data_IF_886412927909
#
_entry.id   IF_886412927909
#
_cell.length_a   1.000
_cell.length_b   1.000
_cell.length_c   1.000
_cell.angle_alpha   90.00
_cell.angle_beta   90.00
_cell.angle_gamma   90.00
#
_symmetry.space_group_name_H-M   'P 1'
#
loop_
_entity.id
_entity.type
_entity.pdbx_description
1 polymer ?
#
# COMPACT_ATOMS: atom_id res chain seq x y z
N UNK A 1 10.62 17.09 10.90
CA UNK A 1 10.10 16.61 9.49
C UNK A 1 8.77 16.92 9.57
N UNK A 2 7.73 16.98 8.04
CA UNK A 2 6.54 17.43 8.15
C UNK A 2 6.24 16.24 7.61
N UNK A 3 4.88 16.05 8.41
CA UNK A 3 3.88 15.02 8.20
C UNK A 3 3.21 14.57 7.10
N UNK A 4 3.34 13.85 6.04
CA UNK A 4 2.11 13.54 4.96
C UNK A 4 0.85 13.23 5.45
N UNK A 5 0.74 11.94 6.16
CA UNK A 5 -0.70 11.72 7.13
C UNK A 5 -0.90 11.53 8.22
N UNK A 6 -1.69 12.17 8.79
CA UNK A 6 -1.99 12.20 10.44
C UNK A 6 -3.24 11.60 10.38
N UNK A 7 -3.43 10.05 11.51
CA UNK A 7 -4.56 10.15 11.68
C UNK A 7 -5.25 10.40 13.26
N UNK A 8 -6.06 10.80 13.56
CA UNK A 8 -6.68 11.49 15.18
C UNK A 8 -7.69 10.80 15.69
N UNK A 9 -7.68 9.29 16.47
CA UNK A 9 -8.72 8.89 17.48
C UNK A 9 -9.71 8.36 16.29
N UNK A 10 -9.21 7.54 14.69
CA UNK A 10 -10.08 6.92 14.16
C UNK A 10 -10.85 5.85 14.72
N UNK A 11 -12.06 6.00 14.74
CA UNK A 11 -12.94 4.83 15.01
C UNK A 11 -13.89 4.42 14.01
N UNK A 12 -13.78 3.14 13.52
CA UNK A 12 -14.64 2.60 12.68
C UNK A 12 -15.45 1.05 13.03
N UNK A 13 -17.14 1.76 13.11
CA UNK A 13 -18.05 0.33 13.49
C UNK A 13 -19.05 -0.05 12.55
N UNK A 14 -19.17 -1.58 12.44
CA UNK A 14 -20.00 -1.75 12.06
C UNK A 14 -21.17 -2.86 12.49
N UNK A 15 -22.61 -2.69 12.66
CA UNK A 15 -23.50 -3.54 13.56
C UNK A 15 -23.22 -3.22 14.96
N UNK A 16 -22.72 -2.25 15.12
CA UNK A 16 -22.30 -2.48 16.66
C UNK A 16 -20.78 -2.57 17.16
N UNK A 17 -20.23 -3.73 15.83
CA UNK A 17 -19.17 -3.75 16.20
C UNK A 17 -17.74 -3.15 16.13
N UNK A 18 -16.77 -2.35 17.04
CA UNK A 18 -16.00 -1.29 16.64
C UNK A 18 -14.54 -2.25 16.47
N UNK A 19 -14.77 -2.24 14.92
CA UNK A 19 -13.41 -2.62 14.32
C UNK A 19 -12.39 -2.30 14.24
N UNK A 20 -12.36 -0.51 13.93
CA UNK A 20 -10.82 0.73 14.42
C UNK A 20 -11.56 1.20 15.75
N UNK A 21 -10.28 1.13 16.50
CA UNK A 21 -10.71 1.80 18.29
C UNK A 21 -9.54 2.83 18.42
N UNK A 22 -10.08 3.97 18.05
CA UNK A 22 -9.13 5.41 18.58
C UNK A 22 -8.19 5.34 18.05
N UNK A 23 -7.46 4.53 16.44
CA UNK A 23 -6.34 4.72 15.85
C UNK A 23 -5.42 6.33 16.16
N UNK A 24 -4.79 6.54 16.22
CA UNK A 24 -3.72 7.45 16.03
C UNK A 24 -2.20 7.33 15.03
N UNK A 25 -2.03 7.71 14.34
CA UNK A 25 -0.67 7.46 13.12
C UNK A 25 -0.20 8.40 12.66
N UNK A 26 0.97 8.98 12.80
CA UNK A 26 1.37 9.90 12.22
C UNK A 26 2.57 9.14 11.03
N UNK A 27 2.40 9.87 9.58
CA UNK A 27 3.31 9.32 9.05
C UNK A 27 4.14 10.64 7.97
N UNK A 28 5.80 10.36 8.32
CA UNK A 28 6.24 11.58 7.82
C UNK A 28 6.62 11.55 6.26
N UNK A 29 6.70 12.55 5.43
CA UNK A 29 6.92 12.48 4.43
C UNK A 29 8.19 11.73 3.81
N UNK A 30 8.44 11.06 3.13
CA UNK A 30 9.21 10.25 2.64
C UNK A 30 9.64 8.69 3.74
N UNK A 31 8.72 8.63 4.41
CA UNK A 31 8.65 7.73 5.28
C UNK A 31 8.71 6.15 4.64
N UNK A 32 9.06 5.03 4.72
CA UNK A 32 8.63 3.88 4.24
C UNK A 32 7.84 3.39 5.94
N UNK A 33 6.41 3.15 5.68
CA UNK A 33 5.85 2.41 7.00
C UNK A 33 5.60 1.28 6.82
N UNK A 34 5.67 0.38 7.79
CA UNK A 34 4.97 -0.98 7.49
C UNK A 34 3.85 -1.29 8.69
N UNK A 35 2.98 -1.27 7.85
CA UNK A 35 1.75 -1.84 9.19
C UNK A 35 1.40 -3.51 9.25
N UNK A 36 2.02 -3.64 10.12
CA UNK A 36 1.75 -5.67 10.53
C UNK A 36 0.05 -5.88 11.48
N UNK A 37 -0.17 -6.91 11.59
CA UNK A 37 -0.96 -7.58 12.50
C UNK A 37 -1.50 -8.70 12.22
N UNK A 38 -2.39 -9.66 12.44
CA UNK A 38 -2.58 -10.57 12.76
C UNK A 38 -4.12 -10.54 11.54
N UNK A 39 -4.39 -11.81 10.37
CA UNK A 39 -5.72 -11.32 9.76
C UNK A 39 -7.19 -11.31 10.48
N UNK A 40 -7.67 -10.28 10.23
CA UNK A 40 -8.91 -9.55 10.47
C UNK A 40 -8.60 -8.38 12.27
N UNK A 41 -7.31 -8.02 11.96
CA UNK A 41 -7.01 -7.11 12.96
C UNK A 41 -7.18 -5.77 12.79
N UNK A 42 -7.51 -5.42 11.57
CA UNK A 42 -8.33 -3.98 10.56
C UNK A 42 -7.29 -3.33 9.69
N UNK A 43 -6.41 -4.07 9.41
CA UNK A 43 -5.40 -2.89 8.58
C UNK A 43 -5.67 -2.93 7.77
N UNK A 44 -6.77 -3.69 6.29
CA UNK A 44 -7.18 -3.40 5.04
C UNK A 44 -8.13 -2.44 5.56
N UNK A 45 -9.07 -2.22 6.84
CA UNK A 45 -10.30 -1.54 6.92
C UNK A 45 -9.49 0.24 7.35
N UNK A 46 -8.34 -0.11 7.93
CA UNK A 46 -8.00 1.22 8.02
C UNK A 46 -7.54 1.95 6.78
N UNK A 47 -7.36 1.42 5.46
CA UNK A 47 -6.13 1.64 4.39
C UNK A 47 -7.53 1.89 3.54
N UNK A 48 -8.75 1.23 3.60
CA UNK A 48 -9.89 1.95 2.94
C UNK A 48 -10.63 3.01 3.82
N UNK A 49 -10.12 3.56 4.83
CA UNK A 49 -10.76 4.93 5.53
C UNK A 49 -9.46 5.98 5.10
N UNK A 50 -8.20 5.11 4.80
CA UNK A 50 -7.31 6.35 4.73
C UNK A 50 -7.56 6.97 2.82
N UNK A 51 -7.91 5.45 2.14
CA UNK A 51 -7.85 6.03 0.64
C UNK A 51 -9.32 6.58 0.47
N UNK A 52 -10.32 6.79 1.43
CA UNK A 52 -11.78 7.84 1.52
C UNK A 52 -12.75 6.65 0.67
N UNK A 53 -12.77 5.13 0.67
CA UNK A 53 -13.03 4.19 0.15
C UNK A 53 -14.15 4.27 1.26
N UNK A 54 -13.55 4.00 2.48
CA UNK A 54 -14.71 4.24 4.06
C UNK A 54 -14.82 5.43 5.10
N UNK A 55 -15.77 5.92 5.08
CA UNK A 55 -16.03 7.15 5.74
C UNK A 55 -15.73 6.27 7.34
N UNK A 56 -14.45 6.68 7.80
CA UNK A 56 -14.72 6.60 9.52
C UNK A 56 -15.90 6.96 10.54
N UNK A 57 -16.33 5.75 11.39
CA UNK A 57 -17.23 6.40 12.57
C UNK A 57 -16.95 7.82 13.00
N UNK A 58 -16.01 7.44 13.38
CA UNK A 58 -15.26 9.20 14.47
C UNK A 58 -13.46 9.11 13.82
N UNK A 59 -13.39 10.26 14.67
CA UNK A 59 -11.61 10.73 14.18
C UNK A 59 -11.83 11.19 13.11
N UNK A 60 -10.35 11.70 12.62
CA UNK A 60 -10.30 12.51 11.53
C UNK A 60 -9.01 11.91 10.73
N UNK A 61 -8.84 11.90 9.54
CA UNK A 61 -7.64 11.60 8.72
C UNK A 61 -7.61 13.07 7.81
N UNK A 62 -5.75 13.34 7.99
CA UNK A 62 -5.76 14.26 7.33
C UNK A 62 -4.25 13.93 6.38
N UNK A 63 -4.59 14.22 5.15
CA UNK A 63 -3.85 14.07 4.14
C UNK A 63 -2.88 15.43 3.55
N UNK A 64 -1.59 15.56 3.85
CA UNK A 64 -0.91 16.58 3.23
C UNK A 64 -1.77 17.94 3.79
N UNK A 65 -1.62 18.16 5.14
CA UNK A 65 -2.46 18.71 6.06
C UNK A 65 -3.97 19.29 5.80
N UNK A 66 -4.66 18.34 4.94
CA UNK A 66 -5.94 19.03 4.94
C UNK A 66 -6.94 17.41 5.54
N UNK A 67 -7.64 17.76 5.99
CA UNK A 67 -8.92 16.98 6.49
C UNK A 67 -9.75 16.06 5.21
N UNK A 68 -9.28 14.95 4.77
CA UNK A 68 -10.16 14.49 4.24
C UNK A 68 -11.41 14.72 3.66
N UNK A 69 -11.92 14.14 4.79
CA UNK A 69 -13.78 14.25 4.56
C UNK A 69 -14.28 15.07 5.27
N UNK A 70 -13.46 16.41 4.96
CA UNK A 70 -13.98 18.02 5.27
C UNK A 70 -14.09 18.68 4.14
N UNK A 71 -12.90 18.39 3.11
CA UNK A 71 -12.93 19.46 2.13
C UNK A 71 -13.60 18.68 1.60
N UNK A 72 -13.88 20.03 0.02
CA UNK A 72 -14.45 19.72 -1.31
C UNK A 72 -14.05 18.23 -2.25
N UNK A 73 -15.30 17.85 -3.04
CA UNK A 73 -15.32 16.82 -3.72
C UNK A 73 -13.68 16.67 -4.51
N UNK A 74 -13.94 17.81 -5.49
CA UNK A 74 -12.43 18.30 -5.95
C UNK A 74 -11.30 18.32 -5.60
N UNK A 75 -10.99 18.80 -4.12
CA UNK A 75 -9.65 18.53 -3.30
C UNK A 75 -9.45 16.90 -2.96
N UNK A 76 -10.88 16.35 -2.98
CA UNK A 76 -10.82 15.16 -2.17
C UNK A 76 -9.90 13.96 -3.56
N UNK A 77 -10.53 14.42 -4.74
CA UNK A 77 -10.05 14.43 -5.96
C UNK A 77 -8.53 14.12 -6.31
N UNK A 78 -8.30 15.75 -5.79
CA UNK A 78 -6.72 15.73 -5.93
C UNK A 78 -5.85 15.43 -4.73
N UNK A 79 -6.02 15.14 -3.45
CA UNK A 79 -5.47 14.25 -2.78
C UNK A 79 -5.15 12.92 -3.40
N UNK A 80 -6.29 12.19 -3.80
CA UNK A 80 -6.28 11.11 -4.27
C UNK A 80 -5.38 10.86 -5.56
N UNK A 81 -5.10 11.75 -6.46
CA UNK A 81 -4.40 11.55 -7.35
C UNK A 81 -2.78 11.63 -7.18
N UNK A 82 -2.59 11.88 -6.00
CA UNK A 82 -1.38 11.80 -5.27
C UNK A 82 -1.29 10.49 -4.63
N UNK A 83 -1.71 9.86 -4.83
CA UNK A 83 -1.83 8.60 -4.09
C UNK A 83 -1.93 7.36 -5.22
N UNK A 84 -0.78 6.70 -5.16
CA UNK A 84 -0.64 5.60 -5.95
C UNK A 84 -0.99 4.06 -5.22
N UNK A 85 -2.04 2.89 -5.65
CA UNK A 85 -2.29 2.19 -4.34
C UNK A 85 -1.96 0.48 -5.38
N UNK A 86 -2.09 -0.46 -4.88
CA UNK A 86 -1.86 -1.80 -4.87
C UNK A 86 -2.83 -2.38 -3.83
N UNK A 87 -3.97 -3.38 -4.18
CA UNK A 87 -5.19 -3.83 -3.17
C UNK A 87 -4.77 -5.47 -3.54
N UNK A 88 -4.64 -6.12 -2.07
CA UNK A 88 -4.95 -7.75 -2.22
C UNK A 88 -5.60 -8.13 -3.40
N UNK A 89 -4.79 -9.10 -3.86
CA UNK A 89 -5.48 -9.96 -5.47
C UNK A 89 -5.60 -9.14 -6.40
N UNK A 90 -4.51 -8.02 -6.49
CA UNK A 90 -4.05 -7.26 -7.67
C UNK A 90 -5.03 -5.90 -8.48
N UNK A 91 -6.22 -6.44 -8.22
CA UNK A 91 -7.48 -5.37 -8.83
C UNK A 91 -7.09 -4.92 -10.29
N UNK A 92 -6.63 -5.99 -10.71
CA UNK A 92 -6.62 -5.68 -12.01
C UNK A 92 -7.93 -6.13 -12.70
N UNK A 93 -8.97 -5.45 -13.91
CA UNK A 93 -9.65 -6.05 -14.31
C UNK A 93 -9.19 -6.34 -15.75
N UNK A 94 -10.08 -7.32 -15.66
CA UNK A 94 -10.38 -8.60 -16.30
C UNK A 94 -10.04 -8.64 -17.73
N UNK A 95 -11.49 -7.37 -17.99
CA UNK A 95 -11.73 -7.11 -19.42
C UNK A 95 -10.83 -6.18 -20.01
N UNK A 96 -9.98 -5.82 -19.39
CA UNK A 96 -9.27 -4.74 -19.80
C UNK A 96 -7.68 -5.28 -20.36
N UNK A 97 -6.87 -5.04 -21.32
CA UNK A 97 -5.73 -4.84 -21.60
C UNK A 97 -5.25 -4.57 -20.89
N UNK A 98 -3.53 -5.22 -20.46
CA UNK A 98 -2.34 -4.37 -19.24
C UNK A 98 -2.25 -2.92 -19.77
N UNK A 99 -1.88 -2.28 -21.10
CA UNK A 99 -1.78 -0.76 -20.80
C UNK A 99 -2.99 -0.09 -20.88
N UNK A 100 -4.21 -0.64 -20.87
CA UNK A 100 -5.66 -0.10 -20.21
C UNK A 100 -6.24 -0.03 -18.82
N UNK A 101 -5.28 -1.23 -18.18
CA UNK A 101 -4.77 -1.21 -16.73
C UNK A 101 -4.07 -0.48 -16.12
N UNK A 102 -2.74 -0.27 -16.87
CA UNK A 102 -1.47 0.21 -16.03
C UNK A 102 -2.41 2.19 -16.52
N UNK A 103 -2.63 2.70 -17.47
CA UNK A 103 -3.12 3.48 -17.59
C UNK A 103 -4.52 4.12 -17.53
N UNK A 104 -5.49 3.45 -16.66
CA UNK A 104 -6.46 3.60 -16.21
C UNK A 104 -7.00 5.17 -15.70
N UNK A 105 -6.07 5.22 -14.84
CA UNK A 105 -6.06 6.38 -14.04
C UNK A 105 -6.07 7.84 -14.81
N UNK A 106 -4.94 8.03 -15.82
CA UNK A 106 -4.92 8.79 -16.64
C UNK A 106 -5.26 9.08 -17.82
N UNK A 107 -6.44 7.68 -18.37
CA UNK A 107 -6.85 8.10 -19.17
C UNK A 107 -8.64 8.49 -19.18
N UNK A 108 -9.07 8.93 -17.59
CA UNK A 108 -10.32 9.20 -16.92
C UNK A 108 -10.45 10.87 -17.10
N UNK A 109 -9.47 11.39 -17.79
CA UNK A 109 -8.94 12.74 -17.58
C UNK A 109 -9.13 13.04 -19.32
N UNK A 110 -9.29 12.79 -20.20
CA UNK A 110 -8.60 13.17 -22.11
C UNK A 110 -7.88 14.08 -22.01
N UNK A 111 -6.91 14.18 -21.51
CA UNK A 111 -5.83 15.16 -21.43
C UNK A 111 -4.49 14.49 -21.98
N UNK A 112 -4.30 13.45 -22.28
CA UNK A 112 -3.30 12.88 -22.98
C UNK A 112 -4.08 11.66 -24.46
N UNK A 113 -2.98 12.35 -25.68
CA UNK A 113 -3.11 11.45 -26.60
C UNK A 113 -2.68 10.00 -26.07
N UNK A 114 -3.20 8.99 -27.12
CA UNK A 114 -2.84 7.72 -27.03
C UNK A 114 -1.33 7.47 -27.08
N UNK A 115 -0.55 8.41 -28.37
CA UNK A 115 0.99 7.75 -27.81
C UNK A 115 1.42 8.34 -26.77
N UNK A 116 1.14 9.41 -25.66
CA UNK A 116 1.66 9.76 -24.67
C UNK A 116 1.61 8.46 -23.43
N UNK A 117 -0.20 8.04 -23.56
CA UNK A 117 -0.55 7.17 -22.73
C UNK A 117 0.46 6.15 -23.08
N UNK A 118 0.99 5.37 -24.06
CA UNK A 118 1.89 4.82 -24.30
C UNK A 118 3.22 4.24 -23.79
N UNK A 119 3.94 5.86 -24.12
CA UNK A 119 5.18 6.10 -23.72
C UNK A 119 5.41 6.30 -21.93
N UNK A 120 4.61 6.86 -21.35
CA UNK A 120 3.80 6.21 -19.89
C UNK A 120 3.90 5.16 -19.53
N UNK A 121 3.15 4.20 -20.08
CA UNK A 121 2.90 2.69 -19.70
C UNK A 121 4.11 1.62 -19.92
N UNK A 122 4.60 2.07 -21.04
CA UNK A 122 6.19 1.57 -21.72
C UNK A 122 7.00 1.61 -20.60
N UNK A 123 7.34 2.93 -20.02
CA UNK A 123 7.98 3.70 -18.82
C UNK A 123 7.75 2.17 -17.60
N UNK A 124 7.05 2.70 -17.25
CA UNK A 124 6.14 2.43 -16.21
C UNK A 124 6.35 0.47 -16.48
N UNK A 125 5.85 0.09 -17.31
CA UNK A 125 6.37 -1.65 -17.45
C UNK A 125 7.81 -1.80 -17.33
N UNK A 126 8.65 -0.77 -17.42
CA UNK A 126 10.35 -1.17 -17.31
C UNK A 126 10.69 -0.94 -15.96
N UNK A 127 10.06 0.15 -14.96
CA UNK A 127 10.00 0.13 -13.82
C UNK A 127 9.77 -1.02 -12.93
N UNK A 128 9.17 -2.17 -12.94
CA UNK A 128 8.89 -2.92 -13.21
C UNK A 128 9.33 -4.73 -13.63
N UNK A 129 10.32 -4.20 -14.60
CA UNK A 129 11.21 -4.99 -15.20
C UNK A 129 10.05 -5.97 -15.96
N UNK A 130 9.22 -5.46 -16.32
CA UNK A 130 8.67 -6.35 -17.90
C UNK A 130 8.22 -5.54 -18.94
N UNK A 131 8.38 -6.81 -20.00
CA UNK A 131 8.58 -6.55 -21.44
C UNK A 131 7.11 -5.55 -22.05
N UNK A 132 7.46 -4.95 -23.00
CA UNK A 132 6.51 -4.01 -23.48
C UNK A 132 5.81 -5.13 -24.10
N UNK A 133 6.20 -5.80 -24.52
CA UNK A 133 5.22 -7.04 -25.15
C UNK A 133 4.26 -7.15 -25.09
N UNK A 134 4.11 -7.34 -23.18
CA UNK A 134 3.00 -7.67 -22.66
C UNK A 134 1.68 -6.63 -22.91
N UNK A 135 2.10 -5.37 -23.12
CA UNK A 135 0.77 -4.43 -23.15
C UNK A 135 -0.33 -4.69 -23.90
N UNK A 136 -0.81 -5.67 -24.96
CA UNK A 136 -1.74 -5.52 -25.11
C UNK A 136 -2.31 -7.00 -24.77
N UNK A 137 -1.89 -8.41 -23.77
CA UNK A 137 -2.63 -9.05 -23.34
C UNK A 137 -3.33 -8.79 -21.91
N UNK A 138 -4.04 -9.84 -21.86
CA UNK A 138 -5.14 -9.68 -20.75
C UNK A 138 -4.60 -10.16 -19.31
N UNK A 139 -5.31 -9.36 -18.34
CA UNK A 139 -4.15 -9.87 -17.20
C UNK A 139 -4.77 -11.56 -16.59
N UNK A 140 -5.52 -12.34 -17.22
CA UNK A 140 -5.68 -14.05 -17.20
C UNK A 140 -4.24 -14.90 -18.32
N UNK A 141 -3.69 -13.90 -18.65
CA UNK A 141 -2.54 -14.17 -20.03
C UNK A 141 -1.46 -14.49 -18.84
N UNK A 142 -0.92 -13.76 -17.77
CA UNK A 142 -0.01 -13.17 -16.78
C UNK A 142 0.38 -14.44 -15.80
N UNK A 143 1.16 -14.76 -14.99
CA UNK A 143 2.05 -15.68 -14.14
C UNK A 143 1.04 -14.43 -13.11
N UNK A 144 1.10 -14.71 -11.90
CA UNK A 144 0.52 -14.19 -10.49
C UNK A 144 1.26 -13.02 -10.00
N UNK A 145 2.78 -13.38 -10.20
CA UNK A 145 3.94 -12.43 -10.22
C UNK A 145 3.91 -11.40 -10.95
N UNK A 146 3.49 -11.68 -12.58
CA UNK A 146 3.34 -10.66 -13.60
C UNK A 146 2.47 -9.44 -13.00
N UNK A 147 0.97 -9.84 -13.08
CA UNK A 147 -0.02 -9.23 -12.54
C UNK A 147 0.32 -8.42 -11.30
N UNK A 148 1.20 -8.70 -10.11
CA UNK A 148 1.53 -7.97 -9.20
C UNK A 148 2.35 -7.05 -9.44
N UNK A 149 3.32 -7.23 -10.67
CA UNK A 149 4.12 -6.09 -11.23
C UNK A 149 3.40 -5.48 -12.09
N UNK A 150 2.43 -5.86 -12.96
CA UNK A 150 1.45 -4.90 -13.26
C UNK A 150 0.62 -3.94 -12.49
N UNK A 151 0.46 -4.54 -11.28
CA UNK A 151 -0.58 -3.39 -10.44
C UNK A 151 0.22 -2.86 -9.26
N UNK A 152 1.53 -2.77 -9.47
CA UNK A 152 2.47 -1.71 -9.25
C UNK A 152 3.19 -0.87 -10.44
N UNK A 153 3.07 -0.93 -11.93
CA UNK A 153 3.14 -0.14 -12.34
C UNK A 153 1.74 0.52 -12.38
N UNK A 154 0.65 0.06 -12.38
CA UNK A 154 -0.33 0.71 -12.58
C UNK A 154 -0.43 2.08 -11.46
N UNK A 155 -0.25 1.45 -10.21
CA UNK A 155 0.81 2.78 -9.27
C UNK A 155 1.15 3.63 -9.07
N UNK A 156 2.37 3.38 -9.39
CA UNK A 156 3.60 4.25 -10.06
C UNK A 156 3.35 5.44 -11.56
N UNK A 157 2.52 4.87 -12.42
CA UNK A 157 2.72 5.89 -13.59
C UNK A 157 2.31 7.12 -13.49
N UNK A 158 1.61 7.59 -12.68
CA UNK A 158 1.14 8.75 -12.41
C UNK A 158 2.35 9.67 -11.34
N UNK A 159 3.53 8.76 -10.74
CA UNK A 159 4.05 9.37 -10.10
C UNK A 159 4.07 10.02 -8.40
N UNK A 160 3.36 9.05 -8.34
CA UNK A 160 2.42 9.76 -7.05
C UNK A 160 3.09 10.17 -5.56
N UNK A 161 2.80 11.29 -4.68
CA UNK A 161 3.46 11.13 -3.62
C UNK A 161 3.35 10.39 -2.29
N UNK A 162 2.37 9.56 -2.36
CA UNK A 162 1.93 8.19 -1.57
C UNK A 162 1.66 6.74 -2.16
N UNK A 163 2.75 5.96 -1.96
CA UNK A 163 2.21 4.79 -2.31
C UNK A 163 1.84 3.61 -1.87
N UNK A 164 0.57 2.99 -1.23
CA UNK A 164 0.18 2.26 -0.40
C UNK A 164 -0.01 0.44 -1.07
N UNK A 165 0.67 -0.27 -0.45
CA UNK A 165 1.12 -1.62 -0.90
C UNK A 165 -0.21 -2.39 0.31
N UNK A 166 -1.07 -3.30 -0.58
CA UNK A 166 -1.59 -4.16 0.28
C UNK A 166 -1.35 -5.45 0.24
N UNK A 167 -0.62 -6.35 0.46
CA UNK A 167 -0.54 -7.58 0.88
C UNK A 167 0.67 -7.99 -0.23
N UNK A 168 1.80 -6.67 -0.63
CA UNK A 168 1.99 -7.33 -2.16
C UNK A 168 2.85 -8.68 -2.28
N UNK A 169 3.08 -8.96 -1.76
CA UNK A 169 3.94 -10.72 -1.76
C UNK A 169 3.22 -11.50 -1.28
N UNK A 170 1.59 -11.78 -1.26
CA UNK A 170 0.71 -12.71 -0.90
C UNK A 170 0.64 -13.70 -1.89
N UNK A 171 0.59 -14.59 -1.32
CA UNK A 171 0.56 -16.26 -2.51
C UNK A 171 1.52 -16.34 -3.74
N UNK A 172 2.81 -15.57 -3.17
CA UNK A 172 4.16 -15.69 -4.41
C UNK A 172 5.33 -16.30 -3.19
N UNK A 173 5.89 -17.32 -4.31
CA UNK A 173 7.33 -17.84 -3.60
C UNK A 173 7.64 -16.85 -2.56
N UNK A 174 8.90 -17.27 -1.82
CA UNK A 174 9.89 -16.35 -1.09
C UNK A 174 10.89 -15.40 -2.16
N UNK A 175 11.36 -16.59 -3.65
CA UNK A 175 12.12 -15.60 -4.13
C UNK A 175 11.22 -14.53 -5.43
N UNK A 176 10.39 -14.67 -5.87
CA UNK A 176 9.13 -14.05 -6.75
C UNK A 176 9.10 -12.64 -5.24
N UNK A 177 8.43 -13.07 -3.96
CA UNK A 177 8.68 -12.09 -2.95
C UNK A 177 9.38 -11.38 -2.92
N UNK A 178 10.56 -11.54 -2.71
CA UNK A 178 11.97 -10.90 -2.88
C UNK A 178 12.02 -10.13 -3.83
N UNK A 179 11.84 -10.40 -4.99
CA UNK A 179 12.07 -9.32 -6.20
C UNK A 179 11.12 -8.13 -5.77
N UNK A 180 9.72 -8.38 -5.58
CA UNK A 180 8.66 -7.80 -5.84
C UNK A 180 9.06 -6.68 -4.22
N UNK A 181 9.22 -6.56 -3.27
CA UNK A 181 9.56 -5.85 -2.29
C UNK A 181 11.44 -4.87 -2.91
N UNK A 182 12.16 -5.54 -3.86
CA UNK A 182 13.21 -4.52 -4.25
C UNK A 182 12.23 -3.98 -5.63
N UNK A 183 11.28 -3.94 -5.97
CA UNK A 183 10.43 -3.42 -6.98
C UNK A 183 9.94 -1.77 -6.22
N UNK A 184 9.16 -2.91 -5.34
CA UNK A 184 9.13 -1.21 -4.18
C UNK A 184 9.53 -0.61 -3.39
N UNK A 185 10.66 -0.68 -3.24
CA UNK A 185 11.93 -0.15 -3.00
C UNK A 185 12.49 0.95 -3.58
N UNK A 186 12.90 0.23 -4.60
CA UNK A 186 13.43 1.19 -6.22
C UNK A 186 12.62 1.94 -6.57
N UNK A 187 10.95 1.96 -6.65
CA UNK A 187 10.37 2.73 -7.03
C UNK A 187 10.00 3.88 -6.04
N UNK A 188 9.78 3.23 -4.93
CA UNK A 188 9.84 4.38 -3.92
C UNK A 188 11.06 5.24 -3.45
N UNK A 189 11.82 4.53 -3.55
CA UNK A 189 13.34 5.32 -3.53
C UNK A 189 13.73 6.51 -4.73
N UNK A 190 12.95 6.16 -6.14
CA UNK A 190 13.33 6.87 -7.36
C UNK A 190 12.12 8.13 -7.12
N UNK A 191 11.14 7.44 -6.85
CA UNK A 191 9.67 9.19 -7.13
C UNK A 191 9.95 9.60 -5.37
N UNK A 192 10.77 9.87 -5.04
CA UNK A 192 11.18 10.17 -3.17
C UNK A 192 9.77 10.09 -2.53
N UNK A 193 8.82 9.23 -3.12
CA UNK A 193 7.73 8.36 -2.44
C UNK A 193 7.69 8.31 -0.76
N UNK A 194 6.49 8.69 0.22
CA UNK A 194 5.92 8.35 0.94
C UNK A 194 5.45 6.95 1.19
N UNK A 195 6.00 5.77 1.68
CA UNK A 195 5.21 4.87 0.94
C UNK A 195 4.36 4.08 2.70
N UNK A 196 3.38 2.90 2.44
CA UNK A 196 2.81 2.40 3.20
C UNK A 196 2.39 1.04 3.14
N UNK A 197 3.20 0.07 3.44
CA UNK A 197 2.98 -1.29 3.13
C UNK A 197 2.38 -1.97 4.07
N UNK A 198 0.80 -2.73 3.51
CA UNK A 198 0.03 -4.04 4.93
C UNK A 198 0.87 -4.45 4.58
N UNK A 199 0.99 -6.10 5.46
CA UNK A 199 1.78 -7.02 5.16
C UNK A 199 1.64 -8.16 6.96
N UNK A 200 1.78 -9.12 6.71
CA UNK A 200 2.21 -10.01 8.07
C UNK A 200 3.52 -10.72 7.55
N UNK A 201 3.97 -10.53 6.53
CA UNK A 201 5.57 -11.13 5.97
C UNK A 201 6.87 -10.42 6.85
N UNK A 202 7.46 -10.48 7.55
CA UNK A 202 8.33 -9.99 8.35
C UNK A 202 9.74 -10.24 7.42
N UNK A 203 9.76 -10.98 7.08
CA UNK A 203 11.26 -11.02 5.50
C UNK A 203 10.39 -9.55 4.65
N UNK A 204 9.29 -8.88 4.29
CA UNK A 204 9.03 -7.90 4.11
C UNK A 204 9.53 -6.63 4.74
N UNK A 205 9.04 -6.56 5.99
CA UNK A 205 9.48 -5.98 7.24
C UNK A 205 10.92 -5.31 7.09
N UNK A 206 11.81 -6.37 7.25
CA UNK A 206 12.98 -5.77 7.32
C UNK A 206 14.00 -5.50 6.37
N UNK A 207 13.14 -5.50 4.42
CA UNK A 207 13.82 -4.88 3.44
C UNK A 207 12.83 -3.50 3.48
N UNK A 208 11.76 -3.18 3.69
CA UNK A 208 11.07 -2.15 2.99
C UNK A 208 10.84 -1.68 4.24
N UNK A 209 10.81 -1.47 5.50
CA UNK A 209 10.34 -0.95 6.45
C UNK A 209 11.14 0.32 7.41
N UNK A 210 10.87 1.55 7.43
CA UNK A 210 11.61 2.24 8.07
C UNK A 210 11.21 1.88 9.63
N UNK A 211 10.15 2.59 9.86
CA UNK A 211 9.26 2.53 10.24
C UNK A 211 7.94 0.87 10.60
N UNK A 212 7.52 0.76 12.03
CA UNK A 212 6.59 -0.24 11.94
C UNK A 212 6.00 0.37 12.74
N UNK A 213 4.32 -0.03 12.35
CA UNK A 213 3.13 -0.10 12.90
C UNK A 213 2.43 -1.39 13.51
N UNK A 214 2.39 -1.91 14.68
CA UNK A 214 1.57 -3.52 14.44
C UNK A 214 0.19 -2.92 15.24
N UNK A 215 -0.81 -3.28 14.62
CA UNK A 215 -2.17 -3.36 14.77
C UNK A 215 -2.88 -4.70 15.73
N UNK A 216 -3.38 -5.13 16.24
CA UNK A 216 -4.07 -5.57 16.98
C UNK A 216 -5.22 -5.15 17.43
N UNK A 217 -6.42 -6.11 17.33
CA UNK A 217 -7.94 -5.73 17.54
C UNK A 217 -8.49 -4.44 17.94
N UNK A 218 -8.24 -3.56 16.54
CA UNK A 218 -8.32 -2.66 15.98
C UNK A 218 -7.53 -1.53 16.54
N UNK A 219 -6.51 -1.62 17.14
CA UNK A 219 -5.48 -0.61 18.41
C UNK A 219 -4.35 -0.97 17.70
N UNK A 220 -3.72 0.00 17.66
CA UNK A 220 -2.31 0.47 17.32
C UNK A 220 -1.56 0.02 19.05
N UNK A 221 -0.88 -1.18 19.07
CA UNK A 221 -0.40 -1.06 20.06
C UNK A 221 1.09 -1.23 19.79
N UNK A 222 1.93 -1.18 18.89
CA UNK A 222 2.92 -0.78 18.85
C UNK A 222 3.50 0.19 18.05
N UNK A 223 4.30 1.08 17.77
CA UNK A 223 4.65 1.90 16.85
C UNK A 223 6.42 2.64 17.41
N UNK A 224 7.21 2.44 16.08
CA UNK A 224 8.29 2.65 15.87
C UNK A 224 9.45 2.61 15.27
N UNK A 225 10.70 2.68 15.14
CA UNK A 225 12.00 2.52 14.19
C UNK A 225 11.62 0.72 13.81
N UNK A 226 12.18 0.36 12.90
CA UNK A 226 12.44 -1.22 12.72
C UNK A 226 12.96 -1.85 13.18
N UNK A 227 14.28 -1.01 13.48
CA UNK A 227 15.15 -1.51 14.59
C UNK A 227 15.16 -1.98 16.20
N UNK A 228 13.91 -1.07 16.55
CA UNK A 228 13.19 -1.44 18.28
C UNK A 228 12.97 -2.26 17.83
N UNK A 229 11.83 -3.39 17.21
CA UNK A 229 11.08 -3.71 16.99
C UNK A 229 11.49 -5.34 17.75
N UNK A 230 12.93 -5.55 18.17
CA UNK A 230 13.12 -6.89 18.99
C UNK A 230 13.27 -6.44 20.24
N UNK A 231 13.72 -5.42 20.49
CA UNK A 231 13.86 -4.73 21.76
C UNK A 231 12.41 -4.60 22.41
N UNK A 232 11.69 -4.58 22.16
CA UNK A 232 9.99 -4.27 22.44
C UNK A 232 9.94 -5.37 23.47
N UNK A 233 9.13 -4.34 24.72
CA UNK A 233 8.84 -5.63 25.75
C UNK A 233 7.16 -5.37 25.71
N UNK A 234 6.60 -5.10 24.26
CA UNK A 234 4.95 -5.84 23.99
C UNK A 234 5.29 -7.20 23.12
N UNK A 235 4.23 -8.12 24.62
CA UNK A 235 4.21 -9.44 24.53
C UNK A 235 3.59 -9.68 23.00
N UNK A 236 2.31 -9.53 23.00
CA UNK A 236 1.84 -9.39 21.44
C UNK A 236 2.68 -9.39 20.34
N UNK A 237 3.47 -8.30 20.59
CA UNK A 237 4.40 -7.82 19.26
C UNK A 237 5.64 -9.23 19.18
N UNK A 238 5.82 -9.44 19.94
CA UNK A 238 7.14 -10.82 20.53
C UNK A 238 6.49 -11.98 19.77
N UNK A 239 5.06 -12.59 20.57
CA UNK A 239 4.48 -13.32 19.76
C UNK A 239 4.90 -13.09 18.41
N UNK A 240 3.95 -12.31 17.88
CA UNK A 240 3.37 -12.18 17.02
C UNK A 240 5.19 -12.63 15.60
N UNK A 241 6.03 -12.24 16.38
CA UNK A 241 7.65 -11.99 15.16
C UNK A 241 8.14 -13.14 16.06
N UNK A 242 8.43 -13.81 16.89
CA UNK A 242 8.18 -15.51 17.04
C UNK A 242 7.84 -16.49 16.30
N UNK A 243 6.11 -16.56 16.27
CA UNK A 243 5.63 -17.46 15.22
C UNK A 243 6.05 -17.42 14.20
N UNK A 244 5.97 -16.54 13.34
CA UNK A 244 6.99 -16.46 11.96
C UNK A 244 8.28 -16.80 12.15
N UNK A 245 9.02 -16.80 13.06
CA UNK A 245 10.37 -17.05 12.82
C UNK A 245 10.52 -18.86 12.93
N UNK A 246 9.29 -19.42 13.49
CA UNK A 246 9.33 -21.11 13.62
C UNK A 246 8.98 -21.72 12.83
N UNK A 247 7.63 -20.55 12.03
CA UNK A 247 7.21 -21.21 10.33
C UNK A 247 8.31 -21.51 9.39
N UNK A 248 9.23 -20.91 9.85
CA UNK A 248 10.50 -20.45 8.87
C UNK A 248 11.56 -21.37 8.77
N UNK A 249 11.63 -22.38 10.06
CA UNK A 249 13.02 -22.83 10.57
C UNK A 249 12.26 -24.08 10.52
N UNK A 250 11.12 -24.60 9.92
CA UNK A 250 10.31 -25.69 9.34
C UNK A 250 9.82 -26.22 8.25
N UNK A 251 10.53 -25.29 7.29
CA UNK A 251 10.26 -25.43 5.88
C UNK A 251 11.57 -25.12 5.32
#
# INVERSE_FOLDING_TARGET
MKSIIEIFNLSKNFDNKNILNKINLKITKGESLVIIGKSGSGKSLLMKCVLGILKPSQGEILIKNKNFFSVKRDEQDLILKSIGVTFQGNALFDSMRIWENISFKLSQNNFFKFSQLKEKVEFSLNQVGLSNSIMYQFPAQLSGGMQKRVAIARAIIDEPEILIFDEPTSGLDPVTGNKINSLIIDNVKRLGSTSITITHDLSSINKIANKVAMINEGKIIWHGEKEDLQKSKNKTLNEFINIDSDARSKS
#
